data_IF_238370727186
#
_entry.id   IF_238370727186
#
_cell.length_a   1.000
_cell.length_b   1.000
_cell.length_c   1.000
_cell.angle_alpha   90.00
_cell.angle_beta   90.00
_cell.angle_gamma   90.00
#
_symmetry.space_group_name_H-M   'P 1'
#
loop_
_entity.id
_entity.type
_entity.pdbx_description
1 polymer ?
#
# COMPACT_ATOMS: atom_id res chain seq x y z
N UNK A 1 -25.15 18.26 -4.75
CA UNK A 1 -23.92 18.30 -4.89
C UNK A 1 -24.04 17.39 -6.08
N UNK A 2 -23.65 17.86 -7.54
CA UNK A 2 -22.83 16.80 -8.06
C UNK A 2 -21.91 15.64 -8.35
N UNK A 3 -22.60 14.68 -8.43
CA UNK A 3 -21.22 13.53 -8.36
C UNK A 3 -20.01 14.25 -9.39
N UNK A 4 -18.92 13.33 -9.13
CA UNK A 4 -17.85 13.54 -9.97
C UNK A 4 -17.54 13.03 -11.47
N UNK A 5 -17.32 13.08 -12.66
CA UNK A 5 -17.83 12.41 -13.95
C UNK A 5 -16.68 11.21 -13.53
N UNK A 6 -16.68 10.20 -14.43
CA UNK A 6 -16.09 9.06 -14.20
C UNK A 6 -14.51 9.70 -14.71
N UNK A 7 -14.19 10.88 -16.17
CA UNK A 7 -12.82 11.57 -15.73
C UNK A 7 -12.49 12.07 -14.71
N UNK A 8 -13.27 12.72 -14.18
CA UNK A 8 -13.03 13.67 -13.07
C UNK A 8 -12.40 12.67 -11.87
N UNK A 9 -12.92 11.33 -11.43
CA UNK A 9 -12.49 10.61 -10.69
C UNK A 9 -11.32 9.61 -10.84
N UNK A 10 -11.17 9.63 -12.22
CA UNK A 10 -9.82 8.93 -12.86
C UNK A 10 -8.58 9.79 -12.94
N UNK A 11 -8.86 11.30 -12.57
CA UNK A 11 -7.50 12.41 -12.44
C UNK A 11 -7.89 12.27 -10.83
N UNK A 12 -8.44 12.67 -10.37
CA UNK A 12 -8.41 12.58 -8.81
C UNK A 12 -7.72 11.08 -8.41
N UNK A 13 -8.01 9.93 -9.00
CA UNK A 13 -7.21 8.84 -8.43
C UNK A 13 -6.02 9.02 -8.75
N UNK A 14 -5.49 9.67 -10.24
CA UNK A 14 -4.18 9.43 -10.86
C UNK A 14 -3.41 10.70 -10.08
N UNK A 15 -3.68 11.31 -9.15
CA UNK A 15 -3.41 12.62 -8.16
C UNK A 15 -2.85 12.13 -7.40
N UNK A 16 -3.75 10.95 -7.08
CA UNK A 16 -3.59 10.37 -5.39
C UNK A 16 -2.53 9.58 -5.01
N UNK A 17 -2.31 8.67 -6.79
CA UNK A 17 -1.22 7.60 -6.83
C UNK A 17 -0.14 8.13 -6.65
N UNK A 18 -0.20 9.31 -7.49
CA UNK A 18 1.41 10.37 -7.11
C UNK A 18 1.75 10.69 -5.93
N UNK A 19 0.32 11.19 -5.15
CA UNK A 19 1.09 11.73 -3.65
C UNK A 19 1.33 10.14 -2.69
N UNK A 20 0.65 9.26 -3.03
CA UNK A 20 1.39 7.97 -2.45
C UNK A 20 2.52 6.85 -2.62
N UNK A 21 3.12 7.76 -4.22
CA UNK A 21 4.55 7.07 -4.14
C UNK A 21 5.18 8.37 -3.86
N UNK A 22 4.85 9.46 -4.08
CA UNK A 22 6.10 10.63 -3.05
C UNK A 22 5.78 10.37 -1.73
N UNK A 23 4.90 9.74 -1.05
CA UNK A 23 4.97 9.92 0.31
C UNK A 23 4.12 11.02 1.32
N UNK A 24 3.24 11.83 0.26
CA UNK A 24 2.66 12.83 0.54
C UNK A 24 1.83 12.66 1.40
N UNK A 25 1.50 12.47 2.72
CA UNK A 25 0.60 11.61 3.51
C UNK A 25 -0.08 12.77 4.03
N UNK A 26 0.11 14.09 3.92
CA UNK A 26 -1.19 15.31 4.22
C UNK A 26 -2.18 15.48 3.36
N UNK A 27 -1.22 15.38 2.35
CA UNK A 27 -2.68 15.62 1.24
C UNK A 27 -3.16 14.44 0.40
N UNK A 28 -2.45 13.23 0.29
CA UNK A 28 -3.06 11.96 0.29
C UNK A 28 -4.40 11.82 1.27
N UNK A 29 -4.21 11.82 2.54
CA UNK A 29 -5.29 11.89 3.64
C UNK A 29 -6.35 12.93 3.60
N UNK A 30 -6.28 13.97 3.05
CA UNK A 30 -7.30 14.40 2.87
C UNK A 30 -8.13 13.89 1.83
N UNK A 31 -7.77 13.71 0.66
CA UNK A 31 -7.68 13.10 -0.36
C UNK A 31 -9.23 11.82 0.21
N UNK A 32 -8.72 11.39 0.61
CA UNK A 32 -9.32 10.03 1.57
C UNK A 32 -10.55 10.46 2.41
N UNK A 33 -9.90 11.55 3.09
CA UNK A 33 -10.85 12.06 4.16
C UNK A 33 -12.32 12.34 3.67
N UNK A 34 -12.15 12.92 1.94
CA UNK A 34 -13.01 13.86 1.82
C UNK A 34 -13.64 12.81 0.59
N UNK A 35 -13.53 11.94 0.77
CA UNK A 35 -14.24 10.85 -0.08
C UNK A 35 -13.71 9.69 -1.03
N UNK A 36 -12.52 9.71 -1.34
CA UNK A 36 -11.32 9.27 -2.00
C UNK A 36 -11.47 7.67 -1.50
N UNK A 37 -11.82 6.46 -2.12
CA UNK A 37 -11.63 5.01 -1.80
C UNK A 37 -10.31 5.35 -1.13
N UNK A 38 -10.05 4.63 -0.37
CA UNK A 38 -9.07 4.30 0.71
C UNK A 38 -8.05 3.10 -0.27
N UNK A 39 -8.86 2.46 -0.88
CA UNK A 39 -8.40 0.92 -1.63
C UNK A 39 -7.85 1.23 -3.08
N UNK A 40 -7.86 2.46 -3.86
CA UNK A 40 -8.34 3.04 -5.34
C UNK A 40 -6.92 2.54 -5.26
N UNK A 41 -7.01 2.05 -7.12
CA UNK A 41 -5.55 1.36 -7.58
C UNK A 41 -5.60 1.80 -9.07
N UNK A 42 -4.37 1.65 -9.24
CA UNK A 42 -3.92 2.35 -10.81
C UNK A 42 -4.51 0.77 -11.75
N UNK A 43 -3.86 1.13 -13.11
CA UNK A 43 -4.34 -0.08 -13.65
C UNK A 43 -4.44 -1.30 -13.61
N UNK A 44 -3.02 -1.85 -13.05
CA UNK A 44 -2.33 -2.69 -12.98
C UNK A 44 -2.53 -3.25 -11.20
N UNK A 45 -3.66 -2.42 -10.53
CA UNK A 45 -3.96 -2.95 -9.43
C UNK A 45 -3.15 -2.64 -8.39
N UNK A 46 -2.45 -1.76 -8.59
CA UNK A 46 -1.61 -1.22 -7.16
C UNK A 46 -2.16 -0.38 -6.68
N UNK A 47 -2.80 -0.57 -5.60
CA UNK A 47 -3.47 0.41 -4.61
C UNK A 47 -2.60 1.33 -4.28
N UNK A 48 -3.52 2.42 -3.22
CA UNK A 48 -2.43 3.75 -2.75
C UNK A 48 -1.31 2.82 -1.99
N UNK A 49 -1.81 1.66 -0.84
CA UNK A 49 -0.95 1.73 0.43
C UNK A 49 -0.18 0.50 -0.25
N UNK A 50 0.04 -0.04 -1.22
CA UNK A 50 1.28 -0.62 -2.11
C UNK A 50 2.04 0.02 -3.13
N UNK A 51 1.93 1.65 -2.86
CA UNK A 51 2.52 2.36 -3.73
C UNK A 51 3.36 2.88 -2.58
N UNK A 52 2.61 3.62 -1.55
CA UNK A 52 2.99 3.72 -0.33
C UNK A 52 4.62 2.74 -0.14
N UNK A 53 3.94 1.57 0.56
CA UNK A 53 4.89 0.60 0.66
C UNK A 53 6.06 0.22 -0.18
N UNK A 54 5.75 -0.06 -1.22
CA UNK A 54 7.27 -0.32 -2.23
C UNK A 54 8.17 1.11 -2.33
N UNK A 55 7.58 2.48 -1.94
CA UNK A 55 8.44 3.01 -2.06
C UNK A 55 8.88 3.82 -0.86
N UNK A 56 8.80 2.85 0.64
CA UNK A 56 9.12 2.75 1.39
C UNK A 56 8.75 4.40 2.77
N UNK A 57 7.28 4.07 2.85
CA UNK A 57 6.64 5.66 3.35
C UNK A 57 5.78 5.23 4.20
N UNK A 58 6.65 4.92 5.16
CA UNK A 58 5.61 3.93 6.46
C UNK A 58 4.76 5.20 7.40
N UNK A 59 4.93 6.36 7.03
CA UNK A 59 4.22 7.55 7.99
C UNK A 59 2.71 7.19 7.14
N UNK A 60 3.06 7.22 5.41
CA UNK A 60 1.70 7.26 4.45
C UNK A 60 0.90 6.04 4.84
N UNK A 61 1.79 4.78 5.00
CA UNK A 61 1.30 3.53 5.21
C UNK A 61 0.27 3.11 6.24
N UNK A 62 0.53 4.02 7.44
CA UNK A 62 0.15 3.99 8.71
C UNK A 62 -0.99 5.43 8.41
N UNK A 63 -1.11 6.16 7.92
CA UNK A 63 -2.23 7.03 7.66
C UNK A 63 -3.28 6.18 6.77
N UNK A 64 -2.82 5.30 6.11
CA UNK A 64 -3.54 4.65 4.84
C UNK A 64 -4.63 3.58 6.04
N UNK A 65 -3.76 2.97 6.28
CA UNK A 65 -4.17 1.82 7.31
C UNK A 65 -5.49 2.81 8.54
N UNK A 66 -5.10 3.36 9.07
CA UNK A 66 -6.11 4.19 10.37
C UNK A 66 -7.15 4.67 9.33
N UNK A 67 -7.27 4.38 7.86
CA UNK A 67 -8.08 5.29 7.31
C UNK A 67 -9.08 3.48 6.46
N UNK A 68 -8.93 2.65 6.97
CA UNK A 68 -9.51 1.22 6.85
C UNK A 68 -8.61 1.07 5.01
N UNK A 69 -7.37 1.07 5.02
CA UNK A 69 -6.72 0.42 3.97
C UNK A 69 -6.77 -1.30 4.39
N UNK A 70 -6.94 -2.28 3.04
CA UNK A 70 -7.00 -3.09 3.40
C UNK A 70 -5.55 -3.41 2.89
N UNK A 71 -4.43 -4.06 4.13
CA UNK A 71 -3.29 -4.45 3.99
C UNK A 71 -2.67 -5.99 2.95
N UNK A 72 -3.88 -6.65 2.67
CA UNK A 72 -3.56 -7.34 1.64
C UNK A 72 -4.17 -7.59 0.32
N UNK A 73 -4.64 -6.13 -0.27
CA UNK A 73 -4.80 -6.49 -1.29
C UNK A 73 -3.66 -6.85 -2.21
N UNK A 74 -3.63 -7.36 -3.07
CA UNK A 74 -3.04 -7.80 -4.39
C UNK A 74 -3.21 -6.99 -5.65
N UNK A 75 -2.23 -6.80 -6.31
CA UNK A 75 -2.38 -6.53 -7.49
C UNK A 75 -2.50 -7.51 -8.74
N UNK A 76 -2.56 -7.25 -10.06
CA UNK A 76 -2.93 -7.86 -11.44
C UNK A 76 -1.59 -8.68 -11.09
N UNK A 77 -0.27 -9.11 -10.62
CA UNK A 77 0.50 -9.96 -10.74
C UNK A 77 0.50 -10.41 -9.48
N UNK A 78 0.12 -10.49 -8.76
CA UNK A 78 -0.64 -10.83 -7.25
C UNK A 78 0.75 -11.26 -6.13
N UNK A 79 1.21 -9.96 -6.34
CA UNK A 79 2.08 -9.14 -4.81
C UNK A 79 1.23 -8.39 -3.96
N UNK A 80 1.65 -8.81 -3.01
CA UNK A 80 1.19 -7.74 -1.46
C UNK A 80 2.09 -7.13 -1.23
N UNK A 81 1.58 -6.00 -0.53
CA UNK A 81 2.29 -4.94 0.10
C UNK A 81 3.60 -4.86 0.60
N UNK A 82 3.22 -5.70 1.63
CA UNK A 82 4.44 -6.48 2.53
C UNK A 82 5.71 -7.52 1.56
N UNK A 83 4.96 -8.44 0.81
CA UNK A 83 6.19 -8.70 0.11
C UNK A 83 7.01 -7.88 -0.97
N UNK A 84 6.47 -6.92 -1.11
CA UNK A 84 6.93 -5.47 -2.16
C UNK A 84 7.90 -4.90 -0.75
N UNK A 85 7.62 -4.39 -0.22
CA UNK A 85 8.15 -3.83 1.23
C UNK A 85 9.56 -4.78 1.52
N UNK A 86 9.49 -6.26 1.69
CA UNK A 86 10.38 -6.96 2.01
C UNK A 86 11.42 -6.64 0.60
N UNK A 87 11.04 -6.64 -0.47
CA UNK A 87 11.58 -6.65 -1.93
C UNK A 87 12.52 -5.41 -1.51
N UNK A 88 12.11 -4.42 -1.32
CA UNK A 88 12.77 -2.98 -1.28
C UNK A 88 13.49 -3.01 0.13
N UNK A 89 13.41 -4.07 0.98
CA UNK A 89 14.19 -3.69 2.05
C UNK A 89 13.35 -2.63 2.77
N UNK A 90 12.87 -2.27 2.98
CA UNK A 90 11.84 -0.91 3.67
C UNK A 90 11.03 -1.72 5.03
N UNK A 91 12.26 -1.97 6.07
CA UNK A 91 12.00 -2.49 7.02
C UNK A 91 10.85 -2.17 8.33
N UNK A 92 10.60 -0.65 8.39
CA UNK A 92 9.96 -0.05 9.11
C UNK A 92 8.44 -0.24 8.65
N UNK A 93 8.12 -0.26 6.88
CA UNK A 93 7.31 -0.68 6.26
C UNK A 93 6.80 -1.80 6.51
N UNK A 94 7.71 -3.24 6.73
CA UNK A 94 7.38 -4.41 6.89
C UNK A 94 6.99 -4.18 8.47
N UNK A 95 7.44 -3.80 9.39
CA UNK A 95 7.22 -3.67 11.06
C UNK A 95 5.42 -3.14 10.95
N UNK A 96 5.44 -2.04 10.16
CA UNK A 96 3.53 -1.74 9.97
C UNK A 96 2.89 -2.46 9.46
N UNK A 97 3.08 -2.82 8.81
CA UNK A 97 2.11 -4.02 7.87
C UNK A 97 1.81 -5.24 8.86
N UNK A 98 3.34 -5.51 9.55
CA UNK A 98 2.54 -7.08 10.02
C UNK A 98 1.79 -6.27 11.60
N UNK A 99 2.16 -5.37 11.95
CA UNK A 99 1.14 -5.07 13.34
C UNK A 99 -0.12 -4.61 12.63
N UNK A 100 -0.47 -3.89 11.05
CA UNK A 100 -1.82 -4.14 11.09
C UNK A 100 -2.31 -5.60 10.76
N UNK A 101 -1.60 -6.71 11.06
CA UNK A 101 -2.52 -7.70 10.97
C UNK A 101 -1.98 -8.32 9.38
N UNK A 102 -0.86 -7.76 8.62
CA UNK A 102 -0.95 -8.38 6.92
C UNK A 102 -0.47 -10.10 6.97
N UNK A 103 -1.17 -10.45 5.97
CA UNK A 103 -0.82 -11.92 5.54
C UNK A 103 0.25 -12.28 4.95
N UNK A 104 0.93 -13.11 6.20
CA UNK A 104 2.61 -13.34 5.34
C UNK A 104 1.81 -14.63 4.21
N UNK A 105 1.17 -15.35 3.96
CA UNK A 105 0.83 -16.50 3.13
C UNK A 105 0.39 -15.84 1.74
N UNK A 106 0.02 -14.53 1.63
CA UNK A 106 -0.96 -14.00 0.25
C UNK A 106 0.28 -13.73 -0.36
N UNK A 107 0.18 -13.91 -1.78
CA UNK A 107 0.61 -13.39 -2.84
C UNK A 107 1.55 -14.59 -3.48
N UNK A 108 2.23 -14.02 -4.51
CA UNK A 108 3.62 -15.06 -4.80
C UNK A 108 4.49 -13.96 -5.51
N UNK A 109 5.82 -13.88 -4.46
CA UNK A 109 5.98 -14.57 -3.86
C UNK A 109 5.14 -14.16 -2.21
N UNK A 110 5.26 -15.40 -1.55
CA UNK A 110 4.54 -14.68 -0.27
C UNK A 110 5.66 -13.98 0.40
N UNK A 111 4.91 -13.20 1.50
CA UNK A 111 6.16 -12.15 2.26
C UNK A 111 7.05 -13.34 3.09
N UNK A 112 6.45 -14.49 3.73
CA UNK A 112 7.65 -15.56 4.27
C UNK A 112 8.86 -15.82 3.04
N UNK A 113 8.61 -16.44 1.52
CA UNK A 113 9.51 -16.64 0.78
C UNK A 113 10.05 -15.34 0.55
N UNK A 114 9.14 -14.43 0.23
CA UNK A 114 10.13 -12.94 -0.17
C UNK A 114 11.42 -12.53 0.96
N UNK A 115 11.18 -12.69 1.91
CA UNK A 115 12.30 -12.60 3.40
C UNK A 115 12.74 -13.81 3.51
N UNK A 116 12.52 -15.10 2.97
CA UNK A 116 14.03 -16.08 3.17
C UNK A 116 14.80 -15.42 1.86
N UNK A 117 14.12 -14.95 0.89
CA UNK A 117 14.92 -14.75 -0.29
C UNK A 117 15.89 -14.23 -0.32
N UNK A 118 15.42 -12.55 0.51
CA UNK A 118 16.06 -11.14 0.54
C UNK A 118 17.08 -11.24 2.02
N UNK A 119 17.20 -12.46 3.00
CA UNK A 119 17.64 -12.44 4.36
C UNK A 119 16.98 -12.09 4.58
N UNK A 120 15.71 -11.15 5.23
CA UNK A 120 14.86 -10.43 5.86
C UNK A 120 13.89 -11.26 6.95
N UNK A 121 14.26 -12.60 6.93
CA UNK A 121 13.15 -13.39 7.51
C UNK A 121 13.42 -13.08 9.23
N UNK A 122 14.35 -12.38 9.83
CA UNK A 122 13.77 -12.25 11.14
C UNK A 122 12.69 -10.40 11.59
N UNK A 123 12.68 -10.18 10.26
CA UNK A 123 11.82 -8.92 10.38
C UNK A 123 10.12 -9.83 10.70
N UNK A 124 10.18 -11.61 9.93
CA UNK A 124 8.83 -11.62 9.88
C UNK A 124 8.95 -12.74 11.49
N UNK A 125 9.87 -12.71 12.25
CA UNK A 125 9.92 -13.55 13.40
C UNK A 125 8.97 -12.96 14.41
N UNK A 126 8.46 -13.77 15.39
CA UNK A 126 8.04 -13.40 16.84
C UNK A 126 6.49 -13.60 16.85
#
# INVERSE_FOLDING_TARGET
MSALTREQTDRVVAIALDLARDGDTRQLAEFVDHGLPVDAADASGNTLLMLAAYHGHAGTVRALLDRGADPDLRNDRDQSPIAGALFKGADEVVAVLREAGADLDAGTPTARAAADLFGRTHLLAG
#
